data_IF_598887302802
#
_entry.id   IF_598887302802
#
_cell.length_a   1.000
_cell.length_b   1.000
_cell.length_c   1.000
_cell.angle_alpha   90.00
_cell.angle_beta   90.00
_cell.angle_gamma   90.00
#
_symmetry.space_group_name_H-M   'P 1'
#
loop_
_entity.id
_entity.type
_entity.pdbx_description
1 polymer ?
#
# COMPACT_ATOMS: atom_id res chain seq x y z
N UNK A 1 23.26 12.66 16.75
CA UNK A 1 22.14 12.09 16.20
C UNK A 1 22.03 10.80 17.80
N UNK A 2 20.82 10.52 18.37
CA UNK A 2 20.94 9.59 19.73
C UNK A 2 20.84 8.11 18.92
N UNK A 3 20.86 7.22 20.05
CA UNK A 3 20.58 6.10 19.43
C UNK A 3 19.27 5.77 18.70
N UNK A 4 18.33 5.96 19.80
CA UNK A 4 17.02 6.42 19.00
C UNK A 4 16.90 6.87 17.73
N UNK A 5 17.14 7.73 16.97
CA UNK A 5 17.27 7.98 15.57
C UNK A 5 18.11 7.53 15.11
N UNK A 6 18.75 6.60 15.13
CA UNK A 6 19.47 5.90 14.18
C UNK A 6 18.79 4.37 13.73
N UNK A 7 18.02 4.16 15.46
CA UNK A 7 16.87 2.90 14.47
C UNK A 7 16.26 3.12 14.04
N UNK A 8 15.70 4.65 14.74
CA UNK A 8 14.24 4.71 13.56
C UNK A 8 14.19 5.18 11.91
N UNK A 9 15.77 5.57 11.14
CA UNK A 9 16.25 5.73 10.29
C UNK A 9 16.46 4.36 9.62
N UNK A 10 17.25 3.59 10.70
CA UNK A 10 17.59 1.91 9.89
C UNK A 10 16.47 1.35 9.72
N UNK A 11 15.12 1.20 10.52
CA UNK A 11 13.71 0.59 10.34
C UNK A 11 13.16 1.09 8.97
N UNK A 12 13.28 2.62 8.83
CA UNK A 12 12.64 3.20 7.97
C UNK A 12 13.34 2.91 5.96
N UNK A 13 14.91 2.51 6.34
CA UNK A 13 15.12 1.97 5.24
C UNK A 13 15.11 0.20 4.76
N UNK A 14 14.97 -0.44 5.66
CA UNK A 14 14.49 -1.75 5.96
C UNK A 14 13.12 -2.25 5.62
N UNK A 15 12.17 -1.36 6.22
CA UNK A 15 10.82 -1.17 5.40
C UNK A 15 10.50 -0.79 3.91
N UNK A 16 12.07 0.17 3.82
CA UNK A 16 11.69 0.51 2.36
C UNK A 16 12.50 -0.42 1.48
N UNK A 17 13.63 -0.95 1.85
CA UNK A 17 14.06 -1.86 0.98
C UNK A 17 13.28 -3.26 0.99
N UNK A 18 12.58 -3.56 1.67
CA UNK A 18 11.57 -4.90 1.98
C UNK A 18 10.34 -4.68 0.97
N UNK A 19 9.60 -3.76 0.67
CA UNK A 19 8.39 -3.15 0.46
C UNK A 19 8.29 -2.83 -1.07
N UNK A 20 9.68 -2.26 -1.51
CA UNK A 20 9.59 -1.63 -2.79
C UNK A 20 9.67 -3.16 -3.82
N UNK A 21 10.72 -4.21 -3.46
CA UNK A 21 10.50 -5.23 -4.53
C UNK A 21 9.40 -6.22 -4.14
N UNK A 22 8.97 -6.08 -2.92
CA UNK A 22 7.33 -6.88 -2.71
C UNK A 22 6.32 -6.60 -3.34
N UNK A 23 6.14 -4.64 -3.52
CA UNK A 23 5.18 -4.44 -4.53
C UNK A 23 5.86 -4.51 -5.65
N UNK A 24 6.59 -4.61 -6.19
CA UNK A 24 7.03 -5.10 -7.93
C UNK A 24 6.69 -6.37 -8.67
N UNK A 25 7.01 -7.23 -6.75
CA UNK A 25 6.56 -8.67 -7.23
C UNK A 25 5.29 -9.17 -7.65
N UNK A 26 4.47 -7.92 -6.81
CA UNK A 26 3.01 -8.02 -6.94
C UNK A 26 2.54 -7.88 -8.30
N UNK A 27 3.46 -6.76 -8.55
CA UNK A 27 2.82 -6.30 -9.72
C UNK A 27 3.03 -6.98 -10.83
N UNK A 28 4.37 -7.93 -10.78
CA UNK A 28 4.47 -9.12 -11.94
C UNK A 28 3.13 -10.25 -12.01
N UNK A 29 2.66 -10.67 -10.61
CA UNK A 29 2.26 -11.52 -10.27
C UNK A 29 0.37 -11.09 -10.93
N UNK A 30 0.24 -9.92 -10.13
CA UNK A 30 -0.91 -9.43 -11.11
C UNK A 30 -0.94 -9.56 -12.97
N UNK A 31 -0.04 -9.16 -13.30
CA UNK A 31 -0.02 -9.25 -14.50
C UNK A 31 -0.05 -10.60 -15.20
N UNK A 32 0.40 -11.45 -14.55
CA UNK A 32 0.03 -12.94 -14.81
C UNK A 32 -1.29 -13.74 -14.59
N UNK A 33 -1.88 -13.31 -13.78
CA UNK A 33 -3.11 -13.61 -13.38
C UNK A 33 -4.12 -13.13 -13.86
N UNK A 34 -3.70 -11.70 -14.65
CA UNK A 34 -4.62 -11.15 -15.40
C UNK A 34 -4.23 -11.86 -16.52
N UNK A 35 -3.50 -11.97 -17.19
CA UNK A 35 -3.34 -12.63 -18.73
C UNK A 35 -3.72 -14.16 -18.84
N UNK A 36 -3.69 -14.73 -17.44
CA UNK A 36 -4.24 -16.11 -17.47
C UNK A 36 -6.20 -16.37 -16.60
N UNK A 37 -6.67 -15.23 -16.90
CA UNK A 37 -7.72 -14.76 -16.52
C UNK A 37 -7.76 -15.66 -14.96
N UNK A 38 -7.27 -15.67 -14.23
CA UNK A 38 -7.23 -16.27 -12.79
C UNK A 38 -7.52 -15.66 -11.46
N UNK A 39 -8.99 -15.37 -11.96
CA UNK A 39 -9.90 -14.81 -11.02
C UNK A 39 -9.63 -15.13 -9.70
N UNK A 40 -8.95 -16.57 -8.88
CA UNK A 40 -8.75 -16.96 -7.63
C UNK A 40 -7.88 -15.72 -7.29
N UNK A 41 -6.94 -16.15 -7.67
CA UNK A 41 -5.58 -15.49 -7.74
C UNK A 41 -5.59 -13.91 -7.42
N UNK A 42 -6.50 -13.24 -8.72
CA UNK A 42 -6.51 -11.48 -8.58
C UNK A 42 -7.12 -11.24 -7.44
N UNK A 43 -8.35 -12.01 -7.01
CA UNK A 43 -8.85 -12.07 -5.41
C UNK A 43 -8.11 -12.39 -4.24
N UNK A 44 -6.97 -13.60 -4.25
CA UNK A 44 -6.19 -13.30 -2.85
C UNK A 44 -5.33 -12.55 -3.51
N UNK A 45 -4.65 -11.98 -4.19
CA UNK A 45 -3.73 -10.96 -4.42
C UNK A 45 -4.46 -8.90 -3.91
N UNK A 46 -5.95 -9.37 -4.43
CA UNK A 46 -6.40 -8.35 -4.02
C UNK A 46 -6.30 -8.06 -2.36
N UNK A 47 -6.95 -9.22 -2.07
CA UNK A 47 -7.36 -9.63 -0.36
C UNK A 47 -6.05 -8.87 0.37
N UNK A 48 -5.24 -9.91 -0.10
CA UNK A 48 -3.25 -9.49 0.57
C UNK A 48 -3.14 -7.82 0.34
N UNK A 49 -3.40 -7.38 -0.56
CA UNK A 49 -3.15 -5.58 -0.98
C UNK A 49 -3.78 -4.99 0.18
N UNK A 50 -5.10 -5.01 0.26
CA UNK A 50 -6.02 -4.31 1.60
C UNK A 50 -5.34 -4.85 3.00
N UNK A 51 -5.04 -5.91 2.88
CA UNK A 51 -4.40 -6.06 4.43
C UNK A 51 -2.71 -4.85 4.45
N UNK A 52 -2.15 -4.93 4.00
CA UNK A 52 -1.36 -4.31 4.19
C UNK A 52 -1.51 -3.07 4.21
N UNK A 53 -2.12 -2.24 3.33
CA UNK A 53 -2.76 -1.05 2.89
C UNK A 53 -3.03 -0.35 4.70
N UNK A 54 -3.81 -1.73 5.20
CA UNK A 54 -4.65 -1.42 6.74
C UNK A 54 -3.30 -1.37 7.67
N UNK A 55 -2.35 -2.20 7.85
CA UNK A 55 -1.04 -2.07 8.32
C UNK A 55 -0.17 -0.92 8.21
N UNK A 56 -0.27 -0.39 6.93
CA UNK A 56 0.76 0.67 6.83
C UNK A 56 0.30 1.88 7.26
N UNK A 57 -1.34 2.40 7.07
CA UNK A 57 -1.83 3.13 7.63
C UNK A 57 -2.33 3.26 9.23
N UNK A 58 -2.42 1.95 10.16
CA UNK A 58 -2.31 1.99 11.92
C UNK A 58 -0.77 2.24 11.64
N UNK A 59 0.24 1.71 11.40
CA UNK A 59 1.78 2.05 11.43
C UNK A 59 2.09 3.96 11.02
N UNK A 60 1.45 4.37 10.60
CA UNK A 60 1.84 5.77 9.82
C UNK A 60 0.81 6.43 10.88
N UNK A 61 -0.43 6.41 11.75
CA UNK A 61 -1.04 6.71 12.55
C UNK A 61 -0.48 6.31 13.83
N UNK A 62 -0.13 5.53 14.11
CA UNK A 62 0.96 5.28 15.29
C UNK A 62 2.31 6.38 15.89
N UNK A 63 2.72 5.92 14.52
CA UNK A 63 4.06 7.16 14.42
C UNK A 63 4.04 8.44 14.18
N UNK A 64 3.12 8.86 14.01
CA UNK A 64 2.51 10.33 13.92
C UNK A 64 1.95 10.62 15.38
N UNK A 65 1.27 9.99 15.99
CA UNK A 65 0.73 9.81 17.46
C UNK A 65 2.04 10.18 18.03
N UNK A 66 3.23 9.54 17.78
CA UNK A 66 4.46 8.96 18.88
C UNK A 66 5.36 10.43 18.22
N UNK A 67 4.88 11.05 17.36
CA UNK A 67 5.84 12.18 17.15
C UNK A 67 4.93 13.77 17.46
N UNK A 68 3.75 13.72 17.85
CA UNK A 68 2.70 14.49 18.78
C UNK A 68 3.14 14.06 19.96
N UNK A 69 3.22 12.82 20.69
CA UNK A 69 3.71 12.97 22.00
C UNK A 69 4.94 13.91 22.13
N UNK A 70 6.20 13.24 21.37
CA UNK A 70 7.45 14.10 21.76
C UNK A 70 6.97 15.44 21.62
N UNK A 71 6.52 16.27 20.54
CA UNK A 71 6.22 17.83 20.23
C UNK A 71 5.76 18.41 21.66
N UNK A 72 4.44 17.77 22.50
CA UNK A 72 3.78 18.26 22.49
C UNK A 72 3.33 18.25 24.02
N UNK A 73 4.38 16.66 25.25
CA UNK A 73 4.70 16.38 26.42
C UNK A 73 5.74 17.15 26.77
N UNK A 74 5.66 17.46 27.90
CA UNK A 74 6.98 18.43 28.82
C UNK A 74 8.09 17.10 29.19
N UNK A 75 9.27 17.57 28.72
CA UNK A 75 10.65 16.59 28.90
C UNK A 75 10.73 15.89 27.83
N UNK A 76 10.41 15.77 26.48
CA UNK A 76 10.84 15.33 25.64
C UNK A 76 11.65 15.96 24.34
N UNK A 77 12.21 17.14 24.66
CA UNK A 77 12.13 18.25 23.85
C UNK A 77 13.62 17.79 23.04
N UNK A 78 14.56 17.14 24.08
CA UNK A 78 16.18 16.43 23.67
C UNK A 78 15.45 15.12 22.62
N UNK A 79 14.78 14.83 22.22
CA UNK A 79 14.03 14.09 21.08
C UNK A 79 14.16 14.26 19.81
N UNK A 80 13.79 15.47 19.52
CA UNK A 80 13.60 16.65 18.23
C UNK A 80 13.88 16.11 17.21
N UNK A 81 15.32 15.57 16.97
CA UNK A 81 15.38 14.30 16.41
C UNK A 81 14.95 13.44 15.82
N UNK A 82 14.77 12.12 16.87
CA UNK A 82 14.03 11.23 16.64
C UNK A 82 12.37 11.02 16.06
N UNK A 83 11.22 12.45 16.73
CA UNK A 83 10.59 12.50 16.11
C UNK A 83 10.74 13.14 14.48
N UNK A 84 11.74 13.86 13.73
CA UNK A 84 11.41 14.18 12.58
C UNK A 84 11.99 12.73 11.93
N UNK A 85 12.99 11.47 12.29
CA UNK A 85 12.68 10.58 11.73
C UNK A 85 11.89 9.99 11.66
N UNK A 86 11.23 9.79 12.75
CA UNK A 86 9.38 8.90 13.04
C UNK A 86 8.14 9.58 12.16
N UNK A 87 8.29 10.77 12.19
CA UNK A 87 7.82 11.46 11.04
C UNK A 87 8.12 11.34 9.29
N UNK A 88 9.60 10.92 9.02
CA UNK A 88 9.02 10.27 7.70
C UNK A 88 9.07 8.96 7.53
N UNK A 89 9.03 8.10 8.72
CA UNK A 89 8.29 6.87 8.76
C UNK A 89 7.12 6.91 8.51
N UNK A 90 6.34 7.93 8.85
CA UNK A 90 4.84 7.99 8.93
C UNK A 90 4.61 8.10 7.51
N UNK A 91 5.50 9.34 7.18
CA UNK A 91 5.03 9.40 5.51
C UNK A 91 5.53 8.43 4.44
N UNK A 92 6.60 7.63 4.89
CA UNK A 92 6.97 6.56 3.57
C UNK A 92 6.07 5.62 4.28
N UNK A 93 5.51 5.22 4.84
CA UNK A 93 4.19 4.24 5.54
C UNK A 93 2.85 4.89 4.74
N UNK A 94 2.51 5.95 4.57
CA UNK A 94 1.56 6.47 4.15
C UNK A 94 1.49 6.29 2.35
N UNK A 95 2.55 6.39 2.04
CA UNK A 95 3.14 6.42 0.40
C UNK A 95 2.72 4.75 0.45
N UNK A 96 2.74 3.90 1.03
CA UNK A 96 2.68 2.66 0.78
C UNK A 96 1.77 2.19 0.52
N UNK A 97 0.83 2.86 1.88
CA UNK A 97 -0.29 2.25 1.95
C UNK A 97 -1.01 2.91 0.59
N UNK A 98 -1.08 4.01 -0.03
CA UNK A 98 -1.41 4.62 -1.04
C UNK A 98 -1.21 3.91 -2.47
N UNK A 99 0.03 3.33 -2.33
CA UNK A 99 0.42 2.53 -3.65
C UNK A 99 -0.19 1.44 -3.43
N UNK A 100 -0.52 0.65 -2.42
CA UNK A 100 -1.25 -0.70 -2.22
C UNK A 100 -2.39 -0.83 -2.46
N UNK A 101 -3.44 0.91 -2.28
CA UNK A 101 -4.50 1.10 -2.12
C UNK A 101 -4.99 1.07 -4.03
N UNK A 102 -3.74 1.91 -4.88
CA UNK A 102 -4.14 1.65 -6.29
C UNK A 102 -3.64 0.22 -6.91
N UNK A 103 -2.85 -0.41 -6.32
CA UNK A 103 -3.07 -2.19 -6.53
C UNK A 103 -4.02 -2.42 -6.42
N UNK A 104 -4.39 -2.76 -5.51
CA UNK A 104 -5.89 -3.49 -5.25
C UNK A 104 -6.74 -2.64 -5.76
N UNK A 105 -7.12 -1.37 -6.18
CA UNK A 105 -7.89 -0.93 -7.16
C UNK A 105 -8.15 -1.11 -8.29
N UNK A 106 -6.84 -1.53 -9.30
CA UNK A 106 -6.53 -1.76 -10.29
C UNK A 106 -6.62 -3.34 -10.38
N UNK A 107 -6.35 -4.11 -9.32
CA UNK A 107 -7.14 -5.51 -9.67
C UNK A 107 -8.84 -5.94 -9.21
N UNK A 108 -9.29 -5.10 -8.63
CA UNK A 108 -10.48 -5.27 -8.38
C UNK A 108 -11.29 -4.62 -10.11
N UNK A 109 -10.98 -3.28 -10.22
CA UNK A 109 -11.23 -3.07 -12.07
C UNK A 109 -11.49 -4.20 -12.95
N UNK A 110 -9.68 -4.68 -13.15
CA UNK A 110 -9.03 -5.82 -13.78
C UNK A 110 -10.32 -7.34 -13.89
N UNK A 111 -10.39 -7.60 -12.65
CA UNK A 111 -11.66 -8.75 -11.99
C UNK A 111 -12.83 -8.37 -12.09
N UNK A 112 -13.38 -6.78 -12.14
CA UNK A 112 -14.95 -6.81 -12.70
C UNK A 112 -14.95 -6.96 -14.12
N UNK A 113 -13.70 -6.52 -14.86
CA UNK A 113 -13.88 -6.56 -16.25
C UNK A 113 -14.26 -7.66 -17.23
N UNK A 114 -13.26 -8.75 -16.64
CA UNK A 114 -13.35 -9.65 -16.63
C UNK A 114 -14.86 -10.41 -16.28
N UNK A 115 -15.54 -10.39 -15.93
CA UNK A 115 -16.67 -10.89 -14.88
C UNK A 115 -17.97 -10.30 -15.92
N UNK A 116 -17.44 -9.05 -16.49
CA UNK A 116 -18.87 -8.63 -17.35
C UNK A 116 -18.71 -9.65 -18.67
N UNK A 117 -20.01 -9.67 -19.19
CA UNK A 117 -20.24 -10.42 -20.21
C UNK A 117 -20.03 -9.09 -21.44
N UNK A 118 -18.66 -9.00 -22.61
CA UNK A 118 -19.50 -8.50 -23.50
C UNK A 118 -20.74 -8.26 -23.56
N UNK A 119 -21.34 -6.96 -23.15
CA UNK A 119 -22.92 -6.76 -24.02
C UNK A 119 -22.59 -6.50 -26.01
N UNK A 120 -22.73 -7.49 -26.57
CA UNK A 120 -22.57 -7.94 -28.03
C UNK A 120 -23.61 -6.89 -28.35
N UNK A 121 -23.83 -5.45 -29.22
CA UNK A 121 -24.92 -5.15 -29.59
C UNK A 121 -25.40 -6.59 -30.70
N UNK A 122 -26.36 -6.84 -30.31
CA UNK A 122 -27.73 -7.06 -30.82
C UNK A 122 -27.51 -6.07 -31.64
N UNK A 123 -27.44 -6.62 -33.17
CA UNK A 123 -27.66 -5.58 -34.18
C UNK A 123 -28.61 -7.12 -35.39
N UNK A 124 -30.12 -6.48 -34.69
CA UNK A 124 -30.46 -6.98 -35.17
C UNK A 124 -31.08 -6.43 -36.51
N UNK A 125 -30.21 -6.69 -37.44
CA UNK A 125 -30.17 -5.91 -38.58
C UNK A 125 -31.16 -7.48 -39.33
N UNK A 126 -31.87 -7.51 -39.16
CA UNK A 126 -32.55 -8.58 -40.06
C UNK A 126 -34.55 -7.64 -39.91
N UNK A 127 -34.86 -6.36 -40.50
CA UNK A 127 -35.85 -6.04 -41.02
C UNK A 127 -35.73 -6.14 -42.64
N UNK A 128 -36.15 -7.37 -43.02
CA UNK A 128 -36.72 -6.79 -44.35
C UNK A 128 -37.57 -6.18 -44.64
#
# INVERSE_FOLDING_TARGET
MTMLTSIMVLLTVILVMVMVPRIYGNWLQFKEYAELMDLDGLSELQTMHNGWVIRHMCLALMALGFVAAIKYLPGLESYSQTAAATAAYSAISFTFAFVESLLAQKISVSTTSILQPVKEPRDDQRYY
#
